data_IF_622264664898
#
_entry.id   IF_622264664898
#
_cell.length_a   1.000
_cell.length_b   1.000
_cell.length_c   1.000
_cell.angle_alpha   90.00
_cell.angle_beta   90.00
_cell.angle_gamma   90.00
#
_symmetry.space_group_name_H-M   'P 1'
#
loop_
_entity.id
_entity.type
_entity.pdbx_description
1 polymer ?
#
# COMPACT_ATOMS: atom_id res chain seq x y z
N UNK A 1 -4.43 -11.38 7.06
CA UNK A 1 -4.67 -10.82 6.30
C UNK A 1 -3.14 -10.43 5.35
N UNK A 2 -2.93 -10.88 3.63
CA UNK A 2 -2.19 -10.77 3.25
C UNK A 2 -1.67 -9.23 2.51
N UNK A 3 -1.07 -8.23 3.36
CA UNK A 3 -0.77 -6.84 2.19
C UNK A 3 0.84 -6.64 1.56
N UNK A 4 0.16 -6.12 0.31
CA UNK A 4 1.47 -5.95 -0.83
C UNK A 4 1.62 -4.21 -0.64
N UNK A 5 2.45 -4.26 -0.26
CA UNK A 5 3.52 -3.12 0.31
C UNK A 5 4.81 -2.67 -0.74
N UNK A 6 4.17 -1.13 -1.93
CA UNK A 6 5.12 -0.29 -2.25
C UNK A 6 5.87 0.71 -1.59
N UNK A 7 6.92 1.17 -2.63
CA UNK A 7 7.48 2.86 -2.02
C UNK A 7 8.67 2.21 -1.02
N UNK A 8 8.98 0.90 -0.52
CA UNK A 8 10.08 0.39 0.07
C UNK A 8 11.62 0.32 -0.87
N UNK A 9 11.33 0.35 -1.92
CA UNK A 9 12.55 0.16 -2.54
C UNK A 9 12.43 1.43 -3.60
N UNK A 10 13.48 1.52 -4.37
CA UNK A 10 13.60 2.41 -5.27
C UNK A 10 12.83 2.27 -6.88
N UNK A 11 13.20 1.02 -7.02
CA UNK A 11 12.19 0.40 -8.31
C UNK A 11 10.83 -0.11 -7.97
N UNK A 12 10.43 0.38 -6.76
CA UNK A 12 8.85 0.09 -6.42
C UNK A 12 8.66 -1.32 -5.99
N UNK A 13 9.82 -1.86 -6.54
CA UNK A 13 9.42 -3.75 -5.65
C UNK A 13 8.32 -4.08 -4.66
N UNK A 14 7.68 -4.54 -4.95
CA UNK A 14 6.30 -4.70 -3.66
C UNK A 14 7.24 -5.61 -2.78
N UNK A 15 6.69 -5.28 -1.51
CA UNK A 15 7.21 -6.49 -0.28
C UNK A 15 6.00 -6.74 0.09
N UNK A 16 5.67 -8.19 0.54
CA UNK A 16 4.43 -9.00 1.25
C UNK A 16 4.97 -9.35 2.53
N UNK A 17 3.78 -8.65 3.16
CA UNK A 17 3.44 -9.15 4.62
C UNK A 17 2.39 -9.67 5.03
N UNK A 18 2.27 -10.63 6.15
CA UNK A 18 1.30 -10.81 6.85
C UNK A 18 1.01 -10.11 7.77
N UNK A 19 -0.23 -9.80 8.45
CA UNK A 19 -0.99 -9.38 9.17
C UNK A 19 -2.01 -9.64 9.90
N UNK A 20 -2.17 -9.51 10.95
CA UNK A 20 -3.51 -9.99 11.74
C UNK A 20 -4.50 -9.37 11.81
N UNK A 21 -6.15 -9.19 12.46
CA UNK A 21 -6.67 -8.54 12.75
C UNK A 21 -7.21 -7.34 13.41
N UNK A 22 -5.69 -7.76 14.52
CA UNK A 22 -5.69 -6.71 15.62
C UNK A 22 -4.25 -5.91 15.19
N UNK A 23 -3.41 -6.38 13.99
CA UNK A 23 -2.17 -5.65 13.43
C UNK A 23 -2.52 -4.30 13.38
N UNK A 24 -1.95 -3.13 14.18
CA UNK A 24 -2.02 -1.73 13.99
C UNK A 24 -1.06 -1.15 12.41
N UNK A 25 -1.21 -0.15 11.92
CA UNK A 25 -0.67 0.22 10.70
C UNK A 25 1.01 0.62 11.74
N UNK A 26 1.46 0.84 12.75
CA UNK A 26 2.41 0.96 12.75
C UNK A 26 3.02 -0.61 12.55
N UNK A 27 2.81 -1.76 13.88
CA UNK A 27 2.84 -3.42 13.40
C UNK A 27 3.15 -3.16 11.76
N UNK A 28 2.37 -3.19 11.04
CA UNK A 28 2.60 -3.50 9.86
C UNK A 28 3.82 -2.76 9.46
N UNK A 29 3.98 -1.36 9.42
CA UNK A 29 5.31 -0.62 9.12
C UNK A 29 6.18 -1.47 9.08
N UNK A 30 6.54 -1.63 10.86
CA UNK A 30 7.57 -2.32 10.72
C UNK A 30 7.95 -3.83 10.78
N UNK A 31 6.87 -4.50 10.10
CA UNK A 31 7.04 -5.74 9.40
C UNK A 31 7.15 -6.15 8.15
N UNK A 32 7.26 -4.72 7.53
CA UNK A 32 8.18 -4.36 5.90
C UNK A 32 8.77 -4.10 5.98
N UNK A 33 9.48 -3.07 7.16
CA UNK A 33 10.65 -2.88 6.93
C UNK A 33 11.82 -3.82 7.72
N UNK A 34 11.26 -5.05 8.55
CA UNK A 34 12.29 -6.24 8.81
C UNK A 34 12.06 -7.13 7.20
N UNK A 35 11.04 -7.22 6.79
CA UNK A 35 11.44 -7.99 5.20
C UNK A 35 11.78 -7.79 4.47
N UNK A 36 12.42 -6.01 4.59
CA UNK A 36 13.20 -5.22 3.58
C UNK A 36 14.43 -5.41 3.87
N UNK A 37 14.73 -5.85 5.34
CA UNK A 37 15.89 -5.66 5.59
C UNK A 37 16.76 -4.40 5.92
N UNK A 38 15.33 -3.25 5.97
CA UNK A 38 15.48 -2.45 6.90
C UNK A 38 15.07 -2.06 8.42
N UNK A 39 15.51 -3.23 9.01
CA UNK A 39 15.36 -2.93 10.58
C UNK A 39 15.75 -1.95 11.47
N UNK A 40 16.55 -1.33 11.12
CA UNK A 40 17.53 0.00 11.48
C UNK A 40 16.37 1.25 11.34
N UNK A 41 15.50 1.24 10.61
CA UNK A 41 14.48 2.37 10.54
C UNK A 41 13.68 2.74 11.76
N UNK A 42 12.60 3.50 11.80
CA UNK A 42 11.81 3.58 12.46
C UNK A 42 10.53 3.50 12.44
N UNK A 43 9.28 2.83 12.50
CA UNK A 43 8.29 3.06 12.11
C UNK A 43 7.55 4.20 11.96
N UNK A 44 7.84 4.82 12.91
CA UNK A 44 7.15 6.32 13.07
C UNK A 44 7.81 7.52 11.99
N UNK A 45 8.90 7.29 11.54
CA UNK A 45 9.38 8.27 9.91
C UNK A 45 8.60 7.21 8.85
N UNK A 46 7.76 6.32 9.11
CA UNK A 46 6.92 5.82 7.86
C UNK A 46 5.66 6.40 7.84
N UNK A 47 5.06 6.21 6.51
CA UNK A 47 3.14 6.12 6.33
C UNK A 47 2.60 5.29 5.61
N UNK A 48 1.70 4.82 6.02
CA UNK A 48 0.68 3.76 4.97
C UNK A 48 -0.21 4.18 4.77
N UNK A 49 -0.17 4.27 3.18
CA UNK A 49 -0.81 4.98 2.08
C UNK A 49 -2.18 3.66 1.72
N UNK A 50 -3.47 3.76 1.63
CA UNK A 50 -4.45 2.77 0.99
C UNK A 50 -4.47 3.45 -0.20
N UNK A 51 -4.27 2.40 -1.25
CA UNK A 51 -4.89 2.88 -2.33
C UNK A 51 -5.75 2.16 -3.05
N UNK A 52 -7.10 2.71 -3.11
CA UNK A 52 -8.15 2.12 -3.66
C UNK A 52 -8.15 2.31 -5.16
N UNK A 53 -8.16 0.86 -5.96
CA UNK A 53 -8.25 1.52 -7.62
C UNK A 53 -9.67 1.15 -8.13
N UNK A 54 -10.24 2.47 -8.32
CA UNK A 54 -11.54 2.35 -9.06
C UNK A 54 -11.56 2.13 -10.26
N UNK A 55 -10.99 0.65 -10.32
CA UNK A 55 -11.19 0.29 -11.86
C UNK A 55 -12.75 1.13 -13.22
N UNK A 56 -12.70 1.63 -13.55
CA UNK A 56 -13.90 2.09 -14.49
C UNK A 56 -14.51 0.81 -14.95
N UNK A 57 -15.57 0.50 -14.47
CA UNK A 57 -16.58 -0.87 -15.23
C UNK A 57 -16.28 -0.49 -16.86
N UNK A 58 -15.39 -1.44 -17.27
CA UNK A 58 -14.94 -2.01 -18.59
C UNK A 58 -16.69 -2.52 -18.78
N UNK A 59 -17.64 -1.59 -18.90
CA UNK A 59 -18.67 -1.88 -20.09
C UNK A 59 -18.88 -1.19 -21.23
N UNK A 60 -18.85 -1.88 -22.49
CA UNK A 60 -18.73 -1.76 -23.59
C UNK A 60 -19.46 -0.71 -24.30
N UNK A 61 -19.36 0.74 -24.49
CA UNK A 61 -19.51 1.56 -25.97
C UNK A 61 -18.63 2.29 -25.97
N UNK A 62 -18.27 2.61 -27.58
CA UNK A 62 -16.94 3.14 -27.67
C UNK A 62 -17.35 4.60 -27.58
N UNK A 63 -15.86 5.21 -27.00
CA UNK A 63 -15.48 6.97 -27.24
C UNK A 63 -14.11 7.20 -26.46
N UNK A 64 -13.17 7.18 -27.18
CA UNK A 64 -11.81 8.12 -26.81
C UNK A 64 -11.47 8.46 -25.43
N UNK A 65 -11.05 7.92 -24.65
CA UNK A 65 -10.57 8.16 -22.93
C UNK A 65 -8.78 7.51 -22.80
N UNK A 66 -8.42 8.27 -22.71
CA UNK A 66 -7.03 8.27 -21.97
C UNK A 66 -7.21 8.22 -20.62
N UNK A 67 -7.54 6.93 -20.41
CA UNK A 67 -8.25 6.62 -19.13
C UNK A 67 -7.22 5.97 -17.99
N UNK A 68 -6.53 6.63 -17.55
CA UNK A 68 -5.27 6.20 -16.24
C UNK A 68 -6.53 5.33 -15.20
N UNK A 69 -6.52 4.50 -14.61
CA UNK A 69 -7.23 4.42 -13.45
C UNK A 69 -6.81 5.60 -12.38
N UNK A 70 -7.98 5.67 -12.39
CA UNK A 70 -7.97 7.22 -11.04
C UNK A 70 -7.81 6.35 -9.79
N UNK A 71 -6.91 6.32 -8.80
CA UNK A 71 -6.37 5.98 -7.51
C UNK A 71 -7.04 6.73 -6.93
N UNK A 72 -7.45 6.43 -6.04
CA UNK A 72 -7.85 7.41 -4.30
C UNK A 72 -6.94 6.76 -3.33
N UNK A 73 -5.91 7.82 -2.33
CA UNK A 73 -5.44 7.31 -1.83
C UNK A 73 -5.66 7.91 -0.39
N UNK A 74 -5.97 7.04 0.29
CA UNK A 74 -5.98 7.40 2.13
C UNK A 74 -4.70 6.95 3.06
N UNK A 75 -4.47 8.10 3.81
CA UNK A 75 -3.52 7.68 4.18
C UNK A 75 -3.91 7.36 5.94
N UNK A 76 -3.63 5.96 6.55
CA UNK A 76 -3.59 5.65 7.55
C UNK A 76 -3.19 6.30 8.65
N UNK A 77 -4.15 6.48 9.93
CA UNK A 77 -3.06 6.66 11.15
C UNK A 77 -2.55 5.44 11.49
N UNK A 78 -1.77 5.71 12.76
CA UNK A 78 -0.60 4.54 12.91
C UNK A 78 -1.15 3.41 14.10
N UNK A 79 -2.49 3.90 14.72
CA UNK A 79 -2.90 2.92 15.79
C UNK A 79 -4.67 2.65 14.80
N UNK A 80 -4.83 2.64 13.70
CA UNK A 80 -5.96 2.29 13.16
C UNK A 80 -5.53 0.41 12.83
#
# INVERSE_FOLDING_TARGET
>A
FVLRISGLYADDTATVVQAESSSTVRSVIQSALLTCGKNVDNAEDYLLIEESLNMPATGEDGASGDGAPVTNQRILPPNE
#
